data_IF_284581706858
#
_entry.id   IF_284581706858
#
_cell.length_a   1.000
_cell.length_b   1.000
_cell.length_c   1.000
_cell.angle_alpha   90.00
_cell.angle_beta   90.00
_cell.angle_gamma   90.00
#
_symmetry.space_group_name_H-M   'P 1'
#
loop_
_entity.id
_entity.type
_entity.pdbx_description
1 polymer ?
#
# COMPACT_ATOMS: atom_id res chain seq x y z
N UNK A 1 100.35 -31.38 9.69
CA UNK A 1 99.15 -30.96 8.82
C UNK A 1 98.51 -31.72 8.69
N UNK A 2 97.95 -32.80 9.19
CA UNK A 2 96.50 -33.44 9.85
C UNK A 2 95.45 -32.90 10.38
N UNK A 3 95.83 -32.43 11.56
CA UNK A 3 95.39 -31.66 12.80
C UNK A 3 94.43 -30.35 11.92
N UNK A 4 95.25 -29.43 11.51
CA UNK A 4 95.14 -28.40 10.66
C UNK A 4 93.61 -28.86 9.60
N UNK A 5 93.98 -29.78 8.61
CA UNK A 5 92.82 -30.61 7.95
C UNK A 5 91.32 -30.94 8.51
N UNK A 6 91.44 -31.55 9.83
CA UNK A 6 90.15 -31.89 10.78
C UNK A 6 89.58 -30.60 11.02
N UNK A 7 90.61 -29.38 11.91
CA UNK A 7 89.76 -28.56 12.16
C UNK A 7 89.39 -27.57 11.18
N UNK A 8 89.55 -27.49 10.11
CA UNK A 8 89.01 -26.97 8.60
C UNK A 8 87.47 -27.78 8.03
N UNK A 9 87.76 -29.17 8.39
CA UNK A 9 86.58 -29.92 8.07
C UNK A 9 85.16 -29.89 8.59
N UNK A 10 86.04 -29.97 10.41
CA UNK A 10 84.88 -29.61 11.50
C UNK A 10 84.69 -28.38 11.08
N UNK A 11 84.40 -27.31 10.86
CA UNK A 11 84.74 -25.71 10.38
C UNK A 11 83.50 -25.75 9.70
N UNK A 12 83.54 -26.38 8.51
CA UNK A 12 82.73 -26.63 7.16
C UNK A 12 81.37 -27.48 7.52
N UNK A 13 81.39 -28.16 8.90
CA UNK A 13 80.32 -28.88 9.31
C UNK A 13 79.70 -28.24 9.59
N UNK A 14 80.12 -27.44 10.86
CA UNK A 14 79.62 -26.42 11.74
C UNK A 14 78.88 -25.21 11.05
N UNK A 15 79.50 -24.58 10.15
CA UNK A 15 79.01 -23.78 9.34
C UNK A 15 77.80 -24.59 8.32
N UNK A 16 78.08 -25.71 7.90
CA UNK A 16 76.94 -26.45 7.06
C UNK A 16 75.59 -26.49 7.72
N UNK A 17 75.77 -26.95 8.94
CA UNK A 17 75.05 -27.19 9.98
C UNK A 17 74.19 -25.88 10.85
N UNK A 18 74.76 -25.01 10.87
CA UNK A 18 74.41 -23.79 11.00
C UNK A 18 73.68 -23.09 10.11
N UNK A 19 73.96 -23.06 8.90
CA UNK A 19 73.39 -22.38 7.16
C UNK A 19 72.10 -23.65 6.83
N UNK A 20 72.25 -25.05 7.13
CA UNK A 20 70.83 -25.68 7.04
C UNK A 20 69.99 -25.25 8.43
N UNK A 21 70.36 -25.10 9.57
CA UNK A 21 69.41 -24.72 10.67
C UNK A 21 68.53 -23.19 10.46
N UNK A 22 69.60 -22.10 10.18
CA UNK A 22 68.83 -21.21 10.01
C UNK A 22 68.47 -21.05 8.60
N UNK A 23 68.12 -22.02 7.82
CA UNK A 23 67.40 -22.26 6.43
C UNK A 23 65.78 -22.62 7.43
N UNK A 24 65.88 -24.18 8.36
CA UNK A 24 65.05 -24.77 8.67
C UNK A 24 64.01 -23.89 9.54
N UNK A 25 64.93 -22.89 10.18
CA UNK A 25 64.47 -22.05 10.90
C UNK A 25 63.73 -20.75 10.08
N UNK A 26 64.17 -20.26 9.42
CA UNK A 26 63.47 -19.43 8.44
C UNK A 26 62.38 -20.20 7.51
N UNK A 27 62.51 -21.21 7.13
CA UNK A 27 60.83 -22.12 6.68
C UNK A 27 59.94 -21.75 7.47
N UNK A 28 60.80 -22.20 9.09
CA UNK A 28 59.59 -22.52 10.07
C UNK A 28 59.07 -20.86 10.39
N UNK A 29 59.62 -20.02 9.97
CA UNK A 29 59.31 -18.93 10.07
C UNK A 29 57.97 -18.27 8.95
N UNK A 30 58.15 -19.02 7.82
CA UNK A 30 57.75 -18.44 6.44
C UNK A 30 56.52 -19.41 6.39
N UNK A 31 56.01 -20.70 7.41
CA UNK A 31 54.78 -21.47 7.33
C UNK A 31 54.17 -20.38 8.70
N UNK A 32 52.81 -19.21 8.08
CA UNK A 32 51.92 -18.67 8.70
C UNK A 32 50.89 -19.74 8.82
N UNK A 33 51.24 -20.66 9.64
CA UNK A 33 50.53 -21.30 10.53
C UNK A 33 49.10 -21.49 10.90
N UNK A 34 48.59 -19.91 10.52
CA UNK A 34 47.04 -19.88 10.74
C UNK A 34 46.33 -20.32 9.47
N UNK A 35 44.98 -20.21 9.65
CA UNK A 35 44.02 -19.34 8.80
C UNK A 35 44.57 -18.44 8.13
N UNK A 36 45.02 -17.21 8.10
CA UNK A 36 45.52 -16.22 7.38
C UNK A 36 46.19 -16.71 6.66
N UNK A 37 47.13 -17.97 6.31
CA UNK A 37 48.38 -18.22 5.15
C UNK A 37 48.15 -19.92 4.95
N UNK A 38 46.79 -19.49 4.62
CA UNK A 38 46.09 -20.87 4.00
C UNK A 38 46.18 -20.19 2.21
N UNK A 39 46.68 -21.38 1.32
CA UNK A 39 46.42 -21.40 -0.20
C UNK A 39 44.83 -20.60 -0.23
N UNK A 40 45.03 -19.88 -1.50
CA UNK A 40 43.92 -19.76 -1.45
C UNK A 40 42.60 -20.09 -2.04
N UNK A 41 42.89 -21.32 -2.65
CA UNK A 41 42.47 -22.16 -4.06
C UNK A 41 41.94 -23.35 -2.16
N UNK A 42 42.70 -23.61 -0.86
CA UNK A 42 42.56 -24.58 -0.12
C UNK A 42 41.22 -23.75 0.60
N UNK A 43 41.56 -22.28 0.81
CA UNK A 43 40.52 -20.95 1.14
C UNK A 43 39.23 -21.21 0.68
N UNK A 44 38.89 -20.82 -0.68
CA UNK A 44 37.95 -21.32 -1.37
C UNK A 44 37.16 -22.81 -1.48
N UNK A 45 37.66 -23.60 -1.56
CA UNK A 45 37.50 -25.16 -1.07
C UNK A 45 36.81 -25.32 0.05
N UNK A 46 37.38 -24.63 1.40
CA UNK A 46 36.62 -24.60 2.76
C UNK A 46 35.44 -24.14 2.46
N UNK A 47 35.25 -22.76 1.83
CA UNK A 47 34.40 -22.25 1.65
C UNK A 47 33.20 -22.53 0.95
N UNK A 48 33.23 -23.20 -0.54
CA UNK A 48 32.74 -23.73 -1.29
C UNK A 48 31.88 -25.02 -0.45
N UNK A 49 32.13 -25.91 0.28
CA UNK A 49 31.76 -26.99 0.64
C UNK A 49 31.35 -26.64 2.48
N UNK A 50 31.83 -25.94 3.09
CA UNK A 50 31.22 -25.28 4.70
C UNK A 50 30.16 -25.19 4.42
N UNK A 51 29.12 -25.49 5.92
CA UNK A 51 27.70 -25.52 5.98
C UNK A 51 27.62 -23.80 6.45
N UNK A 52 26.38 -22.89 5.80
CA UNK A 52 26.32 -21.56 6.52
C UNK A 52 27.02 -21.35 7.69
N UNK A 53 26.29 -21.87 8.77
CA UNK A 53 26.87 -21.54 10.40
C UNK A 53 28.34 -21.84 10.31
N UNK A 54 28.83 -22.51 9.88
CA UNK A 54 30.59 -22.97 9.94
C UNK A 54 31.26 -21.51 8.88
N UNK A 55 30.67 -20.99 8.31
CA UNK A 55 30.97 -19.57 7.47
C UNK A 55 31.14 -18.14 8.37
N UNK A 56 30.03 -18.49 9.29
CA UNK A 56 29.74 -17.21 9.81
C UNK A 56 30.67 -17.39 11.30
N UNK A 57 30.67 -18.33 11.50
CA UNK A 57 31.33 -18.78 12.80
C UNK A 57 33.58 -17.94 11.71
N UNK A 58 33.46 -18.61 10.50
CA UNK A 58 34.82 -18.24 10.00
C UNK A 58 34.99 -17.13 9.97
N UNK A 59 33.97 -16.18 9.62
CA UNK A 59 33.90 -14.84 9.66
C UNK A 59 34.31 -14.04 10.34
N UNK A 60 34.23 -14.82 11.72
CA UNK A 60 34.49 -13.83 12.72
C UNK A 60 35.90 -13.99 13.06
N UNK A 61 37.07 -15.24 12.67
CA UNK A 61 38.32 -15.37 12.81
C UNK A 61 39.24 -14.18 12.53
N UNK A 62 39.41 -14.00 11.29
CA UNK A 62 40.45 -13.22 10.47
C UNK A 62 40.11 -12.21 9.31
N UNK A 63 40.67 -10.83 9.10
CA UNK A 63 40.05 -10.22 7.81
C UNK A 63 40.10 -10.49 6.73
N UNK A 64 40.82 -11.61 6.51
CA UNK A 64 41.27 -12.35 4.69
C UNK A 64 40.22 -12.87 4.65
N UNK A 65 39.93 -13.71 5.53
CA UNK A 65 38.49 -15.06 5.22
C UNK A 65 37.51 -14.23 5.74
N UNK A 66 37.29 -12.98 6.72
CA UNK A 66 35.63 -12.34 6.54
C UNK A 66 35.89 -11.65 5.27
N UNK A 67 36.51 -11.26 4.62
CA UNK A 67 36.04 -11.39 2.87
C UNK A 67 35.68 -11.91 2.11
N UNK A 68 36.80 -13.40 1.83
CA UNK A 68 36.29 -13.77 1.14
C UNK A 68 35.02 -14.92 1.47
N UNK A 69 34.36 -15.14 2.71
CA UNK A 69 33.47 -15.70 3.33
C UNK A 69 32.58 -14.57 3.19
N UNK A 70 32.49 -13.20 3.24
CA UNK A 70 31.33 -12.43 2.92
C UNK A 70 30.92 -12.26 1.40
N UNK A 71 32.00 -12.27 0.38
CA UNK A 71 31.69 -12.58 -0.89
C UNK A 71 30.49 -13.94 -1.33
N UNK A 72 31.13 -15.16 -0.66
CA UNK A 72 30.21 -16.03 -0.75
C UNK A 72 28.77 -15.60 -0.19
N UNK A 73 28.66 -15.54 1.06
CA UNK A 73 27.73 -15.42 1.79
C UNK A 73 26.55 -14.68 1.09
N UNK A 74 26.99 -13.48 0.81
CA UNK A 74 25.88 -13.00 -0.33
C UNK A 74 25.93 -13.49 -1.67
N UNK A 75 26.57 -14.56 -2.49
CA UNK A 75 26.10 -15.76 -3.63
C UNK A 75 25.17 -16.58 -3.14
N UNK A 76 25.47 -16.98 -2.37
CA UNK A 76 24.67 -18.12 -1.01
C UNK A 76 23.70 -17.56 -1.00
N UNK A 77 23.05 -16.07 -0.18
CA UNK A 77 22.28 -15.62 -0.10
C UNK A 77 21.43 -14.96 -1.14
N UNK A 78 21.65 -14.75 -2.05
CA UNK A 78 21.05 -14.54 -3.68
C UNK A 78 19.96 -15.65 -3.80
N UNK A 79 21.29 -17.72 -3.98
CA UNK A 79 20.44 -18.49 -4.31
C UNK A 79 19.41 -18.90 -3.49
N UNK A 80 19.87 -18.55 -2.50
CA UNK A 80 18.93 -19.22 -1.48
C UNK A 80 17.32 -18.33 -0.87
N UNK A 81 17.70 -17.15 -0.87
CA UNK A 81 17.01 -16.11 -0.56
C UNK A 81 15.38 -16.34 -0.88
N UNK A 82 15.78 -16.19 -2.87
CA UNK A 82 14.77 -16.06 -3.78
C UNK A 82 14.25 -17.21 -4.11
N UNK A 83 12.98 -17.57 -3.84
CA UNK A 83 12.00 -18.75 -4.18
C UNK A 83 12.30 -19.35 -5.72
N UNK A 84 12.60 -20.04 -6.28
CA UNK A 84 12.74 -20.03 -7.57
C UNK A 84 11.59 -19.40 -8.72
N UNK A 85 11.98 -19.09 -9.94
CA UNK A 85 10.96 -18.39 -10.86
C UNK A 85 9.21 -19.38 -11.26
N UNK A 86 9.87 -20.37 -11.05
CA UNK A 86 8.99 -21.71 -11.91
C UNK A 86 7.50 -21.81 -10.95
N UNK A 87 7.83 -20.95 -9.25
CA UNK A 87 6.83 -20.88 -8.13
C UNK A 87 6.28 -19.97 -8.35
N UNK A 88 7.01 -18.68 -8.39
CA UNK A 88 6.11 -17.07 -8.81
C UNK A 88 5.33 -17.53 -10.05
N UNK A 89 5.54 -18.10 -11.28
CA UNK A 89 4.82 -18.47 -12.69
C UNK A 89 3.77 -19.49 -11.70
N UNK A 90 4.00 -20.32 -11.13
CA UNK A 90 2.79 -21.14 -10.77
C UNK A 90 1.65 -20.85 -10.24
N UNK A 91 1.92 -19.78 -9.11
CA UNK A 91 1.14 -19.03 -8.32
C UNK A 91 0.01 -17.66 -8.99
N UNK A 92 0.77 -17.36 -9.74
CA UNK A 92 -0.17 -16.17 -10.08
C UNK A 92 -1.05 -16.91 -11.60
N UNK A 93 -2.02 -17.49 -11.53
CA UNK A 93 -3.05 -17.78 -12.33
C UNK A 93 -3.72 -16.96 -13.10
N UNK A 94 -3.78 -16.40 -13.92
CA UNK A 94 -4.51 -15.50 -14.97
C UNK A 94 -5.49 -16.44 -15.67
N UNK A 95 -7.07 -16.13 -14.61
CA UNK A 95 -8.29 -16.50 -15.47
C UNK A 95 -8.04 -16.45 -16.61
N UNK A 96 -9.63 -17.16 -17.74
CA UNK A 96 -9.62 -16.67 -18.96
C UNK A 96 -10.19 -15.18 -19.27
N UNK A 97 -10.32 -14.18 -18.21
CA UNK A 97 -11.05 -13.28 -18.17
C UNK A 97 -9.60 -12.26 -17.67
N UNK A 98 -8.11 -12.47 -17.44
CA UNK A 98 -7.27 -12.08 -17.58
C UNK A 98 -7.47 -11.40 -15.92
N UNK A 99 -8.10 -11.62 -15.38
CA UNK A 99 -7.74 -11.37 -13.51
C UNK A 99 -6.57 -12.60 -13.33
N UNK A 100 -5.69 -11.83 -12.65
CA UNK A 100 -4.68 -12.50 -12.11
C UNK A 100 -4.86 -12.88 -10.21
N UNK A 101 -5.48 -14.26 -10.23
CA UNK A 101 -5.93 -14.60 -9.09
C UNK A 101 -4.84 -14.76 -8.47
N UNK A 102 -3.76 -15.10 -7.38
CA UNK A 102 -3.52 -15.68 -6.03
C UNK A 102 -4.06 -17.20 -6.15
N UNK A 103 -3.62 -17.78 -6.90
CA UNK A 103 -4.04 -19.57 -6.43
C UNK A 103 -4.31 -19.97 -4.82
N UNK A 104 -5.40 -19.96 -4.65
CA UNK A 104 -5.91 -19.95 -3.28
C UNK A 104 -5.87 -21.28 -2.98
N UNK A 105 -3.94 -21.27 -2.52
CA UNK A 105 -3.16 -22.46 -1.85
C UNK A 105 -3.67 -23.83 -2.01
N UNK A 106 -2.65 -25.18 -2.13
CA UNK A 106 -2.96 -25.95 -1.66
C UNK A 106 -1.15 -26.42 -1.65
N UNK A 107 -0.65 -26.33 -0.50
CA UNK A 107 0.43 -26.50 -0.24
C UNK A 107 -0.11 -27.49 0.94
N UNK A 108 -0.16 -28.32 1.26
CA UNK A 108 -0.84 -29.44 2.40
C UNK A 108 0.72 -30.04 3.09
N UNK A 109 1.76 -30.30 1.92
CA UNK A 109 2.69 -30.90 2.34
C UNK A 109 4.22 -30.30 2.60
N UNK A 110 4.72 -29.47 2.51
CA UNK A 110 5.89 -28.16 2.60
C UNK A 110 5.72 -27.10 2.27
N UNK A 111 5.67 -26.20 2.77
CA UNK A 111 5.29 -25.02 2.42
C UNK A 111 7.06 -24.19 2.16
N UNK A 112 6.86 -23.46 1.05
CA UNK A 112 8.04 -22.98 0.35
C UNK A 112 8.51 -22.10 1.26
N UNK A 113 9.99 -22.13 1.99
CA UNK A 113 10.60 -21.21 2.88
C UNK A 113 10.89 -20.13 2.06
N UNK A 114 10.01 -18.86 3.06
CA UNK A 114 10.51 -17.90 2.56
C UNK A 114 11.45 -16.64 3.55
N UNK A 115 12.84 -16.79 3.84
CA UNK A 115 13.21 -16.29 4.78
C UNK A 115 13.36 -14.70 4.90
N UNK A 116 13.48 -14.13 3.75
CA UNK A 116 13.81 -12.63 3.74
C UNK A 116 11.85 -12.09 4.15
N UNK A 117 11.34 -12.86 3.55
CA UNK A 117 9.81 -12.20 3.70
C UNK A 117 9.36 -12.73 4.98
N UNK A 118 9.83 -13.12 5.91
CA UNK A 118 9.60 -13.32 7.39
C UNK A 118 10.63 -12.34 7.87
N UNK A 119 11.97 -12.16 7.74
CA UNK A 119 12.68 -11.47 7.97
C UNK A 119 12.03 -10.06 7.85
N UNK A 120 11.33 -9.43 7.05
CA UNK A 120 10.47 -8.34 6.91
C UNK A 120 9.26 -8.53 7.81
N UNK A 121 8.65 -9.47 7.91
CA UNK A 121 7.46 -9.73 8.67
C UNK A 121 7.58 -9.27 10.52
N UNK A 122 8.79 -9.62 10.33
CA UNK A 122 9.55 -10.22 12.38
C UNK A 122 9.92 -8.81 12.32
N UNK A 123 10.33 -7.84 11.21
CA UNK A 123 11.38 -6.23 11.23
C UNK A 123 12.43 -6.58 11.66
N UNK A 124 13.37 -7.96 11.44
CA UNK A 124 14.89 -8.27 11.20
C UNK A 124 15.62 -7.47 10.67
N UNK A 125 15.83 -6.05 10.80
CA UNK A 125 16.29 -4.75 10.14
C UNK A 125 17.51 -5.37 9.46
N UNK A 126 18.55 -6.33 10.72
CA UNK A 126 19.78 -6.34 10.05
C UNK A 126 20.18 -7.34 9.33
N UNK A 127 19.07 -8.49 9.28
CA UNK A 127 18.89 -9.89 8.10
C UNK A 127 18.87 -9.09 6.60
N UNK A 128 17.67 -7.99 6.63
CA UNK A 128 16.93 -7.28 5.68
C UNK A 128 18.10 -6.50 5.18
N UNK A 129 18.84 -5.97 6.20
CA UNK A 129 20.33 -4.99 5.39
C UNK A 129 21.49 -6.35 4.54
N UNK A 130 21.57 -7.30 5.12
CA UNK A 130 22.42 -7.78 4.97
C UNK A 130 22.05 -8.27 3.55
N UNK A 131 21.09 -8.71 3.31
CA UNK A 131 20.13 -9.61 2.17
C UNK A 131 19.75 -8.21 0.74
N UNK A 132 20.03 -6.98 1.26
CA UNK A 132 20.00 -6.33 0.35
C UNK A 132 21.27 -5.47 0.02
N UNK A 133 22.28 -5.42 0.98
CA UNK A 133 23.77 -5.03 0.28
C UNK A 133 24.22 -6.92 -0.11
N UNK A 134 23.57 -7.65 -0.03
CA UNK A 134 24.43 -8.28 -1.21
C UNK A 134 23.45 -8.62 -2.26
N UNK A 135 23.06 -7.43 -2.89
CA UNK A 135 22.81 -6.76 -3.90
C UNK A 135 21.18 -7.46 -4.39
N UNK A 136 20.06 -8.06 -3.12
CA UNK A 136 18.99 -8.29 -3.67
C UNK A 136 17.95 -7.36 -4.29
N UNK A 137 17.49 -6.83 -5.38
CA UNK A 137 16.44 -5.99 -4.89
C UNK A 137 15.35 -6.12 -4.20
N UNK A 138 14.74 -4.37 -3.39
CA UNK A 138 13.82 -4.24 -2.99
C UNK A 138 12.81 -4.04 -2.91
N UNK A 139 12.48 -4.01 -4.31
CA UNK A 139 11.32 -4.67 -5.18
C UNK A 139 10.88 -5.89 -5.07
N UNK A 140 11.43 -7.06 -4.80
CA UNK A 140 11.15 -8.47 -4.15
C UNK A 140 9.49 -8.66 -3.71
N UNK A 141 9.20 -9.84 -3.87
CA UNK A 141 7.81 -10.16 -3.68
C UNK A 141 7.64 -11.63 -3.03
N UNK A 142 6.67 -11.40 -2.19
CA UNK A 142 6.80 -12.90 -1.29
C UNK A 142 5.72 -14.28 -2.93
N UNK A 143 5.28 -14.77 -2.25
CA UNK A 143 5.21 -16.02 -3.38
C UNK A 143 3.24 -15.76 -3.56
N UNK A 144 2.65 -14.89 -2.37
CA UNK A 144 1.71 -14.17 -2.94
C UNK A 144 1.75 -12.94 -3.47
N UNK A 145 2.83 -12.70 -4.20
CA UNK A 145 2.91 -11.86 -5.22
C UNK A 145 2.94 -9.80 -4.88
N UNK A 146 2.90 -10.36 -2.86
CA UNK A 146 3.22 -8.89 -2.19
C UNK A 146 4.79 -8.45 -2.62
N UNK A 147 5.04 -7.20 -2.96
CA UNK A 147 6.37 -6.23 -2.68
C UNK A 147 6.81 -6.48 -1.26
N UNK A 148 7.99 -6.38 -0.31
CA UNK A 148 8.64 -6.39 0.84
C UNK A 148 8.22 -5.45 1.43
N UNK A 149 7.63 -4.35 1.07
CA UNK A 149 7.52 -2.61 1.31
C UNK A 149 6.01 -3.25 2.34
N UNK A 150 4.87 -4.09 1.17
CA UNK A 150 3.77 -4.25 1.76
C UNK A 150 3.40 -4.82 3.08
N UNK A 151 4.66 -6.16 3.34
CA UNK A 151 4.12 -6.95 4.24
C UNK A 151 5.35 -6.14 5.54
N UNK A 152 6.05 -5.34 5.20
CA UNK A 152 6.63 -4.36 6.20
C UNK A 152 5.09 -3.51 6.70
N UNK A 153 4.80 -3.25 5.94
CA UNK A 153 3.49 -2.03 6.41
C UNK A 153 2.60 -2.76 6.67
N UNK A 154 1.99 -3.79 6.42
CA UNK A 154 1.07 -5.08 7.07
C UNK A 154 1.79 -5.10 8.45
N UNK A 155 2.60 -5.32 8.67
CA UNK A 155 3.46 -5.87 10.21
C UNK A 155 3.84 -4.33 11.06
N UNK A 156 3.74 -3.04 10.30
CA UNK A 156 3.89 -2.19 10.81
C UNK A 156 5.63 -2.04 11.55
N UNK A 157 6.38 -2.57 10.59
CA UNK A 157 7.82 -2.75 10.71
C UNK A 157 8.58 -1.32 10.42
N UNK A 158 8.39 -0.43 10.63
CA UNK A 158 8.92 0.92 10.31
C UNK A 158 10.17 1.51 9.81
N UNK A 159 11.17 0.63 10.85
CA UNK A 159 12.68 0.91 10.00
C UNK A 159 13.17 0.12 9.47
N UNK A 160 11.97 -1.32 8.79
CA UNK A 160 12.56 -2.41 7.55
C UNK A 160 12.00 -1.63 6.67
N UNK A 161 10.77 -0.61 6.45
CA UNK A 161 10.43 0.15 5.72
C UNK A 161 11.08 0.66 4.76
N UNK A 162 11.54 1.99 5.94
CA UNK A 162 13.01 2.63 5.78
C UNK A 162 14.04 2.41 4.97
N UNK A 163 14.69 1.29 5.72
CA UNK A 163 15.58 0.56 4.69
C UNK A 163 15.20 -0.25 3.65
N UNK A 164 13.89 -0.54 3.09
CA UNK A 164 13.67 -0.91 1.63
C UNK A 164 13.42 0.26 1.03
N UNK A 165 12.94 1.07 1.40
CA UNK A 165 12.92 2.65 0.64
C UNK A 165 14.20 3.00 0.60
N UNK A 166 14.84 3.39 1.37
CA UNK A 166 16.86 3.71 1.18
C UNK A 166 17.47 2.61 0.21
N UNK A 167 16.86 1.82 0.04
CA UNK A 167 17.40 0.58 -0.81
C UNK A 167 16.72 0.87 -2.30
N UNK A 168 15.83 1.75 -2.18
CA UNK A 168 15.41 1.64 -3.86
C UNK A 168 13.81 1.00 -3.89
N UNK A 169 13.51 0.64 -2.73
CA UNK A 169 11.81 0.02 -3.12
C UNK A 169 10.70 1.23 -3.38
N UNK A 170 10.22 0.66 -4.53
CA UNK A 170 8.76 1.48 -4.92
C UNK A 170 7.82 1.56 -3.70
N UNK A 171 7.61 2.84 -3.55
CA UNK A 171 6.40 3.16 -2.25
C UNK A 171 4.79 2.91 -3.25
N UNK A 172 5.30 3.16 -4.55
CA UNK A 172 3.99 3.22 -5.54
C UNK A 172 3.96 1.70 -6.04
N UNK A 173 4.69 0.38 -5.40
CA UNK A 173 4.61 -0.59 -6.02
C UNK A 173 2.83 -1.30 -5.60
N UNK A 174 2.54 -1.66 -6.96
CA UNK A 174 1.12 -2.55 -6.03
C UNK A 174 1.30 -3.87 -6.46
N UNK A 175 0.51 -4.62 -5.39
CA UNK A 175 0.44 -5.81 -4.63
C UNK A 175 -0.31 -6.65 -6.59
N UNK A 176 0.09 -7.50 -7.08
CA UNK A 176 -0.11 -8.10 -8.21
C UNK A 176 -1.30 -8.98 -8.23
N UNK A 177 -1.97 -9.04 -7.14
CA UNK A 177 -3.62 -9.69 -7.04
C UNK A 177 -4.42 -8.91 -6.61
N UNK A 178 -4.40 -8.04 -5.38
CA UNK A 178 -5.44 -6.85 -4.75
C UNK A 178 -4.95 -5.49 -5.24
N UNK A 179 -4.19 -5.13 -6.00
CA UNK A 179 -3.68 -3.82 -6.95
C UNK A 179 -3.26 -2.92 -5.70
N UNK A 180 -3.83 -3.63 -4.51
CA UNK A 180 -3.68 -2.71 -3.06
C UNK A 180 -1.81 -2.37 -3.20
N UNK A 181 -1.73 -0.66 -2.77
CA UNK A 181 -0.38 -0.07 -2.50
C UNK A 181 0.11 -0.88 -0.71
N UNK A 182 1.51 -0.45 -0.35
CA UNK A 182 1.90 -0.79 0.82
C UNK A 182 1.56 0.16 1.67
N UNK A 183 0.59 1.52 1.58
CA UNK A 183 0.04 2.12 1.99
C UNK A 183 -1.23 1.88 2.52
N UNK A 184 -2.05 0.94 1.70
CA UNK A 184 -3.26 0.53 1.72
C UNK A 184 -3.06 -0.81 2.64
N UNK A 185 -2.02 -1.83 2.39
CA UNK A 185 -1.79 -2.86 3.63
C UNK A 185 -1.56 -2.52 4.94
N UNK A 186 -1.23 -1.13 5.02
CA UNK A 186 -0.94 -1.02 6.68
C UNK A 186 -2.19 -0.69 7.13
N UNK A 187 -3.38 -0.40 6.55
CA UNK A 187 -4.54 0.73 7.14
C UNK A 187 -5.47 -0.73 7.04
N UNK A 188 -5.75 -1.29 5.69
CA UNK A 188 -6.92 -1.99 5.53
C UNK A 188 -5.58 -3.83 5.01
N UNK A 189 -5.17 -4.21 6.25
CA UNK A 189 -5.19 -5.37 6.25
C UNK A 189 -5.83 -6.62 5.80
N UNK A 190 -5.87 -6.93 4.50
CA UNK A 190 -6.47 -8.20 3.76
C UNK A 190 -6.22 -9.00 4.66
N UNK A 191 -6.99 -10.29 4.82
CA UNK A 191 -6.80 -11.44 5.59
C UNK A 191 -5.51 -11.92 5.64
N UNK A 192 -4.87 -12.40 7.08
CA UNK A 192 -3.58 -12.54 7.13
C UNK A 192 -3.04 -14.18 5.85
N UNK A 193 -2.03 -14.08 5.99
CA UNK A 193 -1.55 -15.51 5.71
C UNK A 193 -1.28 -16.11 6.83
N UNK A 194 -1.91 -17.33 7.05
CA UNK A 194 -1.45 -17.84 8.16
C UNK A 194 0.22 -18.54 8.79
N UNK A 195 0.73 -18.16 7.87
CA UNK A 195 2.14 -18.33 7.70
C UNK A 195 3.00 -17.25 8.71
N UNK A 196 2.59 -16.00 8.05
CA UNK A 196 3.52 -14.85 9.39
C UNK A 196 2.47 -14.40 10.35
N UNK A 197 1.43 -15.43 10.86
CA UNK A 197 0.72 -14.98 12.20
C UNK A 197 -0.55 -13.02 12.01
N UNK A 198 -1.29 -13.39 12.39
CA UNK A 198 -1.77 -12.19 12.37
C UNK A 198 -1.18 -11.09 12.42
N UNK A 199 -2.04 -9.67 11.92
CA UNK A 199 -1.71 -8.54 12.14
C UNK A 199 -1.83 -8.26 13.58
N UNK A 200 -0.66 -7.21 13.94
CA UNK A 200 -1.70 -6.45 15.19
C UNK A 200 -3.19 -6.26 14.79
N UNK A 201 -4.05 -6.17 15.62
CA UNK A 201 -5.58 -6.29 15.68
C UNK A 201 -5.95 -5.07 15.07
N UNK A 202 -7.50 -5.82 14.10
CA UNK A 202 -8.37 -4.76 13.67
C UNK A 202 -8.65 -3.58 14.58
N UNK A 203 -8.52 -2.33 13.87
CA UNK A 203 -9.34 -1.32 14.21
C UNK A 203 -8.91 -0.75 15.92
N UNK A 204 -7.67 -0.03 16.21
CA UNK A 204 -7.58 0.98 16.60
C UNK A 204 -6.19 1.88 15.72
N UNK A 205 -5.95 2.93 16.31
CA UNK A 205 -4.80 4.11 15.81
C UNK A 205 -4.08 3.40 17.10
N UNK A 206 -2.59 2.69 15.96
CA UNK A 206 -1.37 2.64 16.68
C UNK A 206 -0.13 3.52 15.90
N UNK A 207 0.65 3.76 16.90
CA UNK A 207 1.55 4.91 17.32
C UNK A 207 2.12 4.28 15.81
N UNK A 208 2.70 2.98 15.96
CA UNK A 208 3.27 2.42 14.82
C UNK A 208 2.83 2.65 13.40
N UNK A 209 1.58 2.55 13.08
CA UNK A 209 1.20 2.50 11.78
C UNK A 209 1.08 3.59 11.76
N UNK A 210 0.20 4.90 12.31
CA UNK A 210 0.14 6.08 12.39
C UNK A 210 1.95 6.66 11.58
N UNK A 211 2.70 6.02 12.29
CA UNK A 211 3.79 6.14 12.13
C UNK A 211 4.41 5.41 10.44
N UNK A 212 3.95 4.24 10.05
CA UNK A 212 3.97 3.83 9.31
C UNK A 212 3.54 4.79 7.84
N UNK A 213 1.95 4.89 7.87
CA UNK A 213 1.36 5.99 7.21
C UNK A 213 1.99 7.02 6.82
N UNK A 214 2.74 7.96 7.91
CA UNK A 214 3.68 9.30 7.63
C UNK A 214 4.62 8.78 6.68
N UNK A 215 5.08 7.57 7.33
CA UNK A 215 6.57 7.34 6.47
C UNK A 215 6.16 7.65 5.19
N UNK A 216 5.26 6.28 4.43
CA UNK A 216 4.70 6.10 3.32
C UNK A 216 5.04 6.83 2.67
N UNK A 217 3.53 8.38 3.14
CA UNK A 217 3.00 9.48 2.58
C UNK A 217 4.49 10.14 2.57
N UNK A 218 5.53 10.60 3.23
CA UNK A 218 6.59 11.28 2.80
C UNK A 218 7.73 11.05 1.99
N UNK A 219 7.77 9.29 2.03
CA UNK A 219 8.64 9.84 0.81
C UNK A 219 8.21 8.58 -0.71
N UNK A 220 6.76 9.91 -0.87
CA UNK A 220 6.15 9.77 -2.29
C UNK A 220 4.78 8.66 -2.40
N UNK A 221 4.79 7.77 -1.34
CA UNK A 221 4.09 6.88 -1.36
C UNK A 221 2.44 7.29 -1.70
N UNK A 222 1.48 6.75 -2.29
CA UNK A 222 0.32 6.64 -2.97
C UNK A 222 -0.74 5.74 -2.41
N UNK A 223 -2.18 5.57 -1.91
CA UNK A 223 -3.13 4.65 -1.64
C UNK A 223 -3.64 4.20 -3.12
N UNK A 224 -4.29 3.28 -3.06
CA UNK A 224 -4.80 2.83 -4.08
C UNK A 224 -6.47 3.30 -4.05
N UNK A 225 -7.35 3.89 -5.21
CA UNK A 225 -8.33 3.87 -5.29
C UNK A 225 -9.51 3.10 -5.47
N UNK A 226 -8.72 1.75 -6.35
CA UNK A 226 -9.78 0.42 -5.97
C UNK A 226 -9.63 -0.64 -5.41
N UNK A 227 -9.22 -0.55 -3.95
CA UNK A 227 -8.90 -1.26 -3.24
C UNK A 227 -9.90 -0.90 -1.59
N UNK A 228 -11.64 -0.29 -2.14
CA UNK A 228 -12.24 0.27 -1.52
C UNK A 228 -12.00 1.05 -0.26
N UNK A 229 -13.01 1.15 0.93
CA UNK A 229 -12.93 2.17 1.00
C UNK A 229 -11.50 3.00 2.23
N UNK A 230 -10.85 1.74 2.66
CA UNK A 230 -10.35 1.59 3.97
C UNK A 230 -9.14 2.89 4.23
N UNK A 231 -8.69 3.20 3.62
CA UNK A 231 -7.59 4.36 3.63
C UNK A 231 -8.26 5.54 3.94
N UNK A 232 -9.19 6.04 3.18
CA UNK A 232 -9.64 7.82 3.11
C UNK A 232 -10.08 7.80 4.29
N UNK A 233 -11.14 6.83 5.36
CA UNK A 233 -11.19 7.14 6.62
C UNK A 233 -10.33 7.32 7.60
N UNK A 234 -9.39 6.44 7.44
CA UNK A 234 -7.94 5.84 8.38
C UNK A 234 -7.11 7.44 8.86
N UNK A 235 -7.28 7.96 7.16
CA UNK A 235 -6.42 9.54 7.38
C UNK A 235 -7.02 10.36 8.01
N UNK A 236 -8.76 10.56 8.08
CA UNK A 236 -9.42 11.80 8.48
C UNK A 236 -9.17 11.02 10.17
N UNK A 237 -9.21 10.10 10.51
CA UNK A 237 -9.51 9.87 12.04
C UNK A 237 -8.21 10.52 12.79
N UNK A 238 -7.14 10.69 11.88
CA UNK A 238 -5.55 11.01 12.78
C UNK A 238 -5.55 12.35 13.02
N UNK A 239 -4.69 12.96 13.71
CA UNK A 239 -4.74 14.62 14.73
C UNK A 239 -4.03 15.57 12.78
N UNK A 240 -3.49 14.48 12.07
CA UNK A 240 -2.33 15.50 11.00
C UNK A 240 -3.63 15.19 9.52
N UNK A 241 -5.04 15.09 9.83
CA UNK A 241 -5.76 14.55 8.50
C UNK A 241 -5.61 15.75 7.39
N UNK A 242 -5.28 16.86 7.46
CA UNK A 242 -5.69 17.07 6.88
C UNK A 242 -3.88 17.71 5.82
N UNK A 243 -2.46 17.26 6.60
CA UNK A 243 -1.55 17.67 5.68
C UNK A 243 -1.76 16.20 4.92
N UNK A 244 -1.87 14.60 5.75
CA UNK A 244 -1.72 14.43 5.23
C UNK A 244 -2.44 13.55 4.07
N UNK A 245 -3.77 14.36 3.59
CA UNK A 245 -4.76 13.81 2.71
C UNK A 245 -4.51 15.30 1.43
N UNK A 246 -3.17 16.34 2.00
CA UNK A 246 -2.73 17.11 1.12
C UNK A 246 -1.61 16.59 0.54
N UNK A 247 -0.87 15.80 1.38
CA UNK A 247 0.41 15.01 0.36
C UNK A 247 0.06 14.10 -0.27
N UNK A 248 -0.88 12.90 0.18
CA UNK A 248 -1.80 12.30 -0.34
C UNK A 248 -2.23 12.59 -2.04
N UNK A 249 -2.54 14.13 -2.21
CA UNK A 249 -3.35 14.36 -3.31
C UNK A 249 -1.74 14.74 -4.29
N UNK A 250 -1.02 15.21 -3.88
CA UNK A 250 0.43 16.07 -4.30
C UNK A 250 1.04 15.19 -4.73
N UNK A 251 1.07 14.19 -3.83
CA UNK A 251 1.84 12.55 -4.08
C UNK A 251 1.37 12.36 -5.57
N UNK A 252 0.21 12.50 -6.02
CA UNK A 252 -0.59 11.88 -7.32
C UNK A 252 -1.52 10.82 -7.17
N UNK A 253 -2.19 10.47 -5.63
CA UNK A 253 -3.37 9.82 -5.73
C UNK A 253 -4.66 9.98 -6.40
N UNK A 254 -4.68 10.91 -6.51
CA UNK A 254 -6.35 11.49 -7.57
C UNK A 254 -5.71 11.98 -8.97
N UNK A 255 -5.53 11.03 -10.12
CA UNK A 255 -5.17 11.44 -11.45
C UNK A 255 -6.24 12.56 -11.70
N UNK A 256 -7.43 12.77 -11.58
CA UNK A 256 -8.63 13.70 -11.78
C UNK A 256 -9.19 14.03 -10.43
N UNK A 257 -9.53 15.40 -11.07
CA UNK A 257 -10.61 16.26 -9.34
C UNK A 257 -11.89 14.75 -9.49
N UNK A 258 -12.32 14.11 -10.19
CA UNK A 258 -13.50 13.38 -9.76
C UNK A 258 -13.21 11.47 -9.39
N UNK A 259 -11.85 11.96 -9.13
CA UNK A 259 -11.63 10.39 -8.30
C UNK A 259 -11.71 10.42 -7.06
N UNK A 260 -11.37 11.65 -6.42
CA UNK A 260 -11.60 12.08 -5.17
C UNK A 260 -13.34 11.78 -5.18
N UNK A 261 -14.16 11.97 -5.77
CA UNK A 261 -15.73 12.06 -5.41
C UNK A 261 -15.98 10.57 -5.58
N UNK A 262 -15.36 10.08 -6.75
CA UNK A 262 -15.86 8.34 -7.01
C UNK A 262 -14.92 7.64 -5.49
N UNK A 263 -14.14 8.08 -4.64
CA UNK A 263 -13.28 7.85 -3.68
C UNK A 263 -14.69 7.72 -2.45
N UNK A 264 -14.79 8.64 -2.12
CA UNK A 264 -15.69 9.30 -1.13
C UNK A 264 -17.48 8.65 -1.34
N UNK A 265 -18.08 8.03 -2.35
CA UNK A 265 -18.79 7.17 -2.58
C UNK A 265 -18.95 5.68 -2.28
N UNK A 266 -17.48 5.36 -1.83
CA UNK A 266 -17.23 4.02 -1.41
C UNK A 266 -16.89 4.46 0.28
N UNK A 267 -17.13 5.42 0.42
CA UNK A 267 -16.77 5.73 2.12
C UNK A 267 -18.51 5.52 3.10
N UNK A 268 -19.37 5.00 2.67
CA UNK A 268 -20.72 4.96 3.13
C UNK A 268 -21.39 4.82 4.71
N UNK A 269 -19.82 4.28 5.37
CA UNK A 269 -20.39 3.76 6.97
C UNK A 269 -19.54 5.26 7.53
N UNK A 270 -18.94 5.92 6.75
CA UNK A 270 -18.82 7.18 7.35
C UNK A 270 -18.64 8.57 6.55
N UNK A 271 -20.02 9.03 7.37
CA UNK A 271 -20.09 9.88 6.09
C UNK A 271 -19.36 11.04 6.40
N UNK A 272 -19.05 11.44 7.70
CA UNK A 272 -17.75 12.53 8.53
C UNK A 272 -16.80 12.91 7.67
N UNK A 273 -16.29 11.68 6.76
CA UNK A 273 -15.44 11.79 6.22
C UNK A 273 -15.50 13.11 5.30
N UNK A 274 -16.80 13.53 4.62
CA UNK A 274 -16.62 14.51 3.29
C UNK A 274 -16.63 15.52 4.04
N UNK A 275 -16.52 16.20 5.54
CA UNK A 275 -16.23 17.56 6.12
C UNK A 275 -14.84 17.58 6.07
N UNK A 276 -13.86 16.74 6.50
CA UNK A 276 -12.69 16.74 6.31
C UNK A 276 -11.54 16.82 5.32
N UNK A 277 -12.36 15.88 4.42
CA UNK A 277 -11.53 15.97 2.81
C UNK A 277 -12.11 17.43 2.34
N UNK A 278 -12.96 18.12 2.08
CA UNK A 278 -13.78 19.23 1.77
C UNK A 278 -12.60 20.50 2.02
N UNK A 279 -12.60 20.00 3.66
CA UNK A 279 -11.51 21.40 4.42
C UNK A 279 -9.84 21.12 3.97
N UNK A 280 -9.63 19.55 3.40
CA UNK A 280 -8.38 19.60 2.99
C UNK A 280 -8.16 19.26 1.40
N UNK A 281 -8.75 19.29 0.49
CA UNK A 281 -9.10 19.44 -0.13
C UNK A 281 -10.58 20.51 -1.23
N UNK A 282 -10.44 21.60 -1.10
CA UNK A 282 -11.25 22.40 -2.27
C UNK A 282 -11.70 21.82 -3.54
N UNK A 283 -10.53 21.04 -4.31
CA UNK A 283 -10.61 20.63 -5.52
C UNK A 283 -12.07 19.88 -5.48
N UNK A 284 -12.15 19.04 -4.76
CA UNK A 284 -13.29 17.73 -4.86
C UNK A 284 -14.89 18.14 -5.50
N UNK A 285 -14.82 19.57 -4.73
CA UNK A 285 -15.88 20.47 -5.24
C UNK A 285 -15.89 20.93 -6.86
N UNK A 286 -14.81 20.83 -7.80
CA UNK A 286 -14.67 21.14 -8.56
C UNK A 286 -15.39 20.46 -10.15
N UNK A 287 -15.72 18.92 -9.54
CA UNK A 287 -16.52 18.24 -10.57
C UNK A 287 -17.98 18.44 -10.84
N UNK A 288 -19.07 18.99 -11.04
CA UNK A 288 -20.52 18.75 -11.12
C UNK A 288 -20.69 17.19 -11.53
N UNK A 289 -20.17 16.34 -12.17
CA UNK A 289 -21.01 15.19 -12.95
C UNK A 289 -19.42 14.30 -12.51
N UNK A 290 -19.63 12.92 -11.75
CA UNK A 290 -18.51 12.39 -11.35
C UNK A 290 -18.64 10.61 -11.91
N UNK A 291 -19.91 10.30 -12.12
CA UNK A 291 -19.16 8.88 -12.56
C UNK A 291 -19.74 8.93 -14.32
N UNK A 292 -19.44 7.92 -14.87
CA UNK A 292 -19.14 7.27 -16.45
C UNK A 292 -20.96 8.11 -17.07
N UNK A 293 -21.84 6.90 -16.09
CA UNK A 293 -23.06 7.29 -16.36
C UNK A 293 -24.03 9.21 -16.44
N UNK A 294 -23.04 10.16 -16.11
CA UNK A 294 -23.37 11.60 -15.98
C UNK A 294 -24.13 11.81 -14.66
N UNK A 295 -23.93 10.82 -13.85
CA UNK A 295 -24.76 11.66 -12.09
C UNK A 295 -23.36 12.22 -11.55
N UNK A 296 -23.92 12.90 -11.12
CA UNK A 296 -23.48 13.88 -9.97
C UNK A 296 -22.80 12.75 -8.64
N UNK A 297 -21.90 13.36 -7.71
CA UNK A 297 -22.11 12.03 -6.20
C UNK A 297 -22.83 12.22 -5.27
N UNK A 298 -23.76 13.45 -5.60
CA UNK A 298 -24.71 13.63 -4.87
C UNK A 298 -26.24 12.41 -5.39
N UNK A 299 -25.80 12.49 -6.02
CA UNK A 299 -27.00 11.71 -7.66
C UNK A 299 -27.01 10.18 -7.06
N UNK A 300 -25.29 10.11 -7.34
CA UNK A 300 -25.18 9.07 -7.14
C UNK A 300 -25.53 8.35 -5.58
N UNK A 301 -25.19 9.02 -4.79
CA UNK A 301 -25.38 8.42 -3.55
C UNK A 301 -26.64 8.33 -2.70
N UNK A 302 -27.94 9.02 -3.31
CA UNK A 302 -28.70 8.80 -3.05
C UNK A 302 -29.18 7.44 -3.99
N UNK A 303 -28.95 7.28 -5.60
CA UNK A 303 -29.41 6.27 -5.87
C UNK A 303 -28.54 4.83 -5.45
N UNK A 304 -27.65 4.70 -4.70
CA UNK A 304 -26.85 3.91 -3.78
C UNK A 304 -27.71 3.92 -2.33
N UNK A 305 -28.75 4.58 -1.88
CA UNK A 305 -29.51 4.82 -0.90
C UNK A 305 -28.32 4.85 0.39
N UNK A 306 -27.74 5.98 0.10
CA UNK A 306 -26.68 6.53 1.17
C UNK A 306 -27.24 7.90 1.75
N UNK A 307 -28.58 8.00 2.52
CA UNK A 307 -28.71 9.20 2.49
C UNK A 307 -28.65 10.30 3.10
N UNK A 308 -27.14 9.77 4.48
CA UNK A 308 -26.30 10.20 5.63
C UNK A 308 -25.33 10.97 4.58
N UNK A 309 -24.70 9.94 3.63
CA UNK A 309 -23.27 10.64 2.88
C UNK A 309 -23.96 12.01 1.83
N UNK A 310 -25.31 11.65 1.23
CA UNK A 310 -25.83 12.78 0.37
C UNK A 310 -26.13 14.02 1.27
N UNK A 311 -26.07 13.86 2.22
CA UNK A 311 -26.48 15.19 3.24
C UNK A 311 -25.41 15.62 3.77
N UNK A 312 -24.56 14.86 4.19
CA UNK A 312 -22.58 16.18 3.81
C UNK A 312 -22.11 16.61 3.19
N UNK A 313 -22.09 15.61 1.96
CA UNK A 313 -22.29 16.21 0.69
C UNK A 313 -23.18 17.41 0.25
N UNK A 314 -24.42 17.65 0.79
CA UNK A 314 -24.85 18.85 0.08
C UNK A 314 -24.74 19.81 1.34
N UNK A 315 -23.97 19.36 2.65
CA UNK A 315 -24.34 20.56 3.71
C UNK A 315 -22.92 21.14 3.29
N UNK A 316 -21.66 20.21 2.75
CA UNK A 316 -20.35 20.92 2.55
C UNK A 316 -20.23 21.15 1.20
N UNK A 317 -21.35 21.56 0.41
CA UNK A 317 -21.33 22.37 -0.94
C UNK A 317 -21.02 21.90 -2.29
N UNK A 318 -21.04 20.25 -2.37
CA UNK A 318 -20.99 19.32 -3.33
C UNK A 318 -21.86 20.00 -4.57
N UNK A 319 -21.46 20.57 -5.94
CA UNK A 319 -21.45 21.18 -6.98
C UNK A 319 -23.04 19.97 -7.44
N UNK A 320 -23.97 20.99 -7.47
CA UNK A 320 -25.45 20.20 -8.43
C UNK A 320 -25.15 20.03 -9.90
N UNK A 321 -25.76 19.10 -10.28
CA UNK A 321 -26.14 18.58 -11.35
C UNK A 321 -27.05 19.21 -11.81
N UNK A 322 -27.50 20.46 -12.49
CA UNK A 322 -28.57 20.97 -12.51
C UNK A 322 -29.14 20.68 -14.47
N UNK A 323 -28.47 19.88 -15.03
CA UNK A 323 -29.07 18.78 -16.43
C UNK A 323 -28.29 20.33 -17.14
N UNK A 324 -28.23 19.57 -18.77
CA UNK A 324 -28.05 19.96 -20.15
C UNK A 324 -28.25 21.47 -20.06
N UNK A 325 -30.01 21.45 -19.80
CA UNK A 325 -30.40 22.28 -20.04
C UNK A 325 -31.38 23.27 -19.20
N UNK A 326 -30.68 23.14 -18.05
CA UNK A 326 -31.46 24.22 -16.65
C UNK A 326 -32.18 23.91 -16.16
N UNK A 327 -33.58 23.41 -16.69
CA UNK A 327 -34.93 22.69 -16.21
C UNK A 327 -35.06 21.23 -15.49
N UNK A 328 -34.07 20.12 -15.83
CA UNK A 328 -34.30 19.18 -15.70
C UNK A 328 -33.85 18.98 -14.19
N UNK A 329 -33.28 19.50 -13.35
CA UNK A 329 -33.31 19.31 -11.94
C UNK A 329 -32.72 17.61 -11.71
N UNK A 330 -31.94 16.87 -12.24
CA UNK A 330 -31.89 15.60 -12.03
C UNK A 330 -31.89 15.14 -10.76
N UNK A 331 -30.96 15.87 -9.62
CA UNK A 331 -30.82 15.99 -8.45
C UNK A 331 -31.67 15.91 -7.48
N UNK A 332 -32.86 16.29 -7.65
CA UNK A 332 -34.51 16.46 -7.19
C UNK A 332 -35.11 15.43 -7.31
N UNK A 333 -35.04 14.54 -8.84
CA UNK A 333 -36.35 13.60 -9.50
C UNK A 333 -35.51 12.67 -8.63
N UNK A 334 -34.86 12.20 -7.51
CA UNK A 334 -34.96 10.37 -7.21
C UNK A 334 -35.46 10.64 -5.52
N UNK A 335 -35.05 11.89 -4.69
CA UNK A 335 -35.87 12.37 -3.66
C UNK A 335 -37.27 12.13 -3.76
N UNK A 336 -37.76 12.95 -4.98
CA UNK A 336 -39.02 12.87 -5.24
C UNK A 336 -39.50 11.31 -5.62
N UNK A 337 -39.27 10.95 -6.44
CA UNK A 337 -40.02 9.78 -6.88
C UNK A 337 -39.87 8.70 -5.73
N UNK A 338 -39.11 8.49 -4.37
CA UNK A 338 -39.01 8.08 -3.77
C UNK A 338 -40.05 8.13 -2.63
N UNK A 339 -40.59 9.35 -2.51
CA UNK A 339 -41.59 9.75 -2.27
C UNK A 339 -43.01 9.66 -2.43
N UNK A 340 -42.92 9.04 -3.63
CA UNK A 340 -43.99 8.75 -4.39
C UNK A 340 -44.32 7.49 -4.69
N UNK A 341 -43.34 6.72 -4.78
CA UNK A 341 -43.38 5.25 -4.85
C UNK A 341 -43.71 4.77 -3.32
N UNK A 342 -43.06 5.08 -2.28
CA UNK A 342 -42.87 4.44 -1.02
C UNK A 342 -44.37 4.05 -0.04
N UNK A 343 -45.41 3.66 -0.39
CA UNK A 343 -46.16 3.49 0.46
C UNK A 343 -45.91 2.61 1.57
N UNK A 344 -46.35 3.27 2.96
CA UNK A 344 -45.91 3.53 4.19
C UNK A 344 -44.77 3.80 5.02
N UNK A 345 -43.65 3.65 4.33
CA UNK A 345 -41.82 4.17 4.91
C UNK A 345 -42.10 6.08 4.42
N UNK A 346 -42.63 6.90 4.64
CA UNK A 346 -41.65 8.34 4.95
C UNK A 346 -40.94 8.65 5.72
N UNK A 347 -39.76 8.14 5.35
CA UNK A 347 -38.51 8.07 5.67
C UNK A 347 -38.47 9.71 6.00
N UNK A 348 -38.15 10.24 7.51
CA UNK A 348 -37.93 11.30 7.50
C UNK A 348 -36.39 12.01 6.77
N UNK A 349 -35.97 10.97 6.70
CA UNK A 349 -34.49 10.83 5.81
C UNK A 349 -34.15 11.75 4.64
N UNK A 350 -35.73 11.31 3.59
CA UNK A 350 -35.86 11.69 2.09
C UNK A 350 -35.96 13.19 2.09
N UNK A 351 -37.24 13.51 3.48
CA UNK A 351 -37.31 14.90 3.78
C UNK A 351 -36.36 15.92 3.97
N UNK A 352 -35.20 15.38 4.59
CA UNK A 352 -34.31 16.62 4.76
C UNK A 352 -33.94 16.59 3.62
N UNK A 353 -33.14 15.70 2.86
CA UNK A 353 -32.54 15.62 2.18
C UNK A 353 -33.41 16.69 0.68
N UNK A 354 -34.51 16.13 0.50
CA UNK A 354 -35.26 16.87 -0.81
C UNK A 354 -35.34 18.69 0.54
N UNK A 355 -34.95 18.99 1.19
CA UNK A 355 -35.17 20.14 1.99
C UNK A 355 -34.11 21.29 1.78
N UNK A 356 -32.88 20.19 2.14
CA UNK A 356 -31.60 20.41 1.87
C UNK A 356 -31.58 21.20 0.40
N UNK A 357 -31.68 19.96 -0.62
CA UNK A 357 -31.68 20.55 -2.11
C UNK A 357 -32.07 21.86 -1.83
N UNK A 358 -33.71 21.69 -2.04
CA UNK A 358 -34.44 23.33 -2.24
C UNK A 358 -33.94 24.51 -1.69
N UNK A 359 -33.32 24.36 -0.15
CA UNK A 359 -32.56 25.34 0.74
C UNK A 359 -31.27 25.82 -0.10
N UNK A 360 -30.93 25.60 -1.12
CA UNK A 360 -29.71 25.94 -2.40
C UNK A 360 -29.68 26.91 -2.57
N UNK A 361 -28.79 28.09 -2.41
CA UNK A 361 -28.72 29.08 -3.39
C UNK A 361 -29.40 29.02 -4.78
N UNK A 362 -28.33 28.50 -5.04
CA UNK A 362 -28.47 27.39 -6.92
C UNK A 362 -29.45 27.84 -7.26
N UNK A 363 -30.14 26.90 -6.48
CA UNK A 363 -31.49 26.39 -6.67
C UNK A 363 -32.74 27.72 -6.91
N UNK A 364 -32.53 28.64 -5.88
CA UNK A 364 -33.29 29.81 -5.17
C UNK A 364 -33.38 30.68 -6.22
N UNK A 365 -31.89 30.86 -6.74
CA UNK A 365 -31.73 31.63 -7.93
C UNK A 365 -32.35 31.67 -9.52
N UNK A 366 -32.16 30.44 -9.94
CA UNK A 366 -32.13 29.92 -10.92
C UNK A 366 -34.19 29.95 -10.88
N UNK A 367 -34.68 29.77 -10.23
CA UNK A 367 -36.41 30.15 -9.93
C UNK A 367 -37.07 29.18 -10.46
N UNK A 368 -36.81 27.65 -9.58
CA UNK A 368 -37.30 26.51 -10.08
C UNK A 368 -38.51 26.94 -11.70
N UNK A 369 -38.21 26.39 -12.59
CA UNK A 369 -38.86 26.67 -13.66
C UNK A 369 -39.85 25.20 -13.97
N UNK A 370 -40.58 24.56 -15.28
CA UNK A 370 -40.85 23.46 -15.18
C UNK A 370 -40.44 22.63 -15.51
N UNK A 371 -40.89 21.45 -14.50
CA UNK A 371 -40.12 20.14 -13.65
C UNK A 371 -40.21 19.21 -14.83
N UNK A 372 -39.28 18.41 -15.65
CA UNK A 372 -40.02 16.97 -16.21
C UNK A 372 -39.18 15.75 -15.42
N UNK A 373 -40.35 15.32 -14.89
CA UNK A 373 -39.87 13.95 -13.62
C UNK A 373 -39.59 13.15 -14.92
N UNK A 374 -39.10 11.80 -14.92
CA UNK A 374 -38.72 11.04 -15.47
C UNK A 374 -39.27 10.19 -14.58
N UNK A 375 -40.50 9.29 -15.04
CA UNK A 375 -40.95 8.22 -14.27
C UNK A 375 -40.34 6.70 -15.24
N UNK A 376 -40.20 5.85 -14.98
CA UNK A 376 -39.45 4.81 -15.21
C UNK A 376 -40.42 3.33 -15.86
N UNK A 377 -40.62 2.43 -16.68
CA UNK A 377 -39.75 1.84 -17.39
C UNK A 377 -40.09 2.18 -18.88
N UNK A 378 -40.79 2.98 -18.91
CA UNK A 378 -41.92 3.57 -20.44
C UNK A 378 -41.95 5.19 -20.26
N UNK A 379 -40.32 5.60 -21.01
CA UNK A 379 -40.47 6.98 -21.48
C UNK A 379 -41.77 8.33 -20.86
N UNK A 380 -42.08 7.76 -19.76
CA UNK A 380 -43.82 8.39 -19.51
C UNK A 380 -42.75 10.29 -18.80
N UNK A 381 -42.93 11.18 -19.64
CA UNK A 381 -42.45 12.65 -18.57
C UNK A 381 -43.83 13.48 -18.44
N UNK A 382 -43.74 13.60 -16.63
CA UNK A 382 -44.63 14.21 -16.15
C UNK A 382 -44.10 15.41 -15.83
N UNK A 383 -44.76 16.40 -16.87
CA UNK A 383 -44.67 17.97 -16.46
C UNK A 383 -45.05 18.48 -15.31
N UNK A 384 -44.67 18.91 -14.32
CA UNK A 384 -45.18 19.88 -13.36
C UNK A 384 -45.41 21.41 -13.49
N UNK A 385 -46.48 21.70 -14.67
CA UNK A 385 -46.75 22.93 -15.12
C UNK A 385 -46.92 24.02 -14.02
N UNK A 386 -46.50 23.72 -12.68
CA UNK A 386 -46.52 24.92 -11.72
C UNK A 386 -45.38 24.74 -10.81
N UNK A 387 -44.56 25.62 -10.89
CA UNK A 387 -43.37 25.59 -10.15
C UNK A 387 -43.73 25.56 -8.50
N UNK A 388 -43.16 24.96 -7.64
CA UNK A 388 -43.12 25.70 -5.96
C UNK A 388 -43.11 26.69 -5.96
N UNK A 389 -42.32 27.46 -6.92
CA UNK A 389 -41.95 28.86 -6.50
C UNK A 389 -43.57 29.12 -6.79
N UNK A 390 -44.16 29.45 -7.62
CA UNK A 390 -45.55 29.90 -7.87
C UNK A 390 -46.10 29.47 -6.91
N UNK A 391 -46.41 27.97 -5.94
CA UNK A 391 -46.89 27.89 -4.88
C UNK A 391 -46.12 28.34 -3.65
N UNK A 392 -44.78 28.87 -3.33
CA UNK A 392 -44.49 29.63 -2.73
C UNK A 392 -45.01 31.13 -2.59
N UNK A 393 -44.82 31.51 -3.74
CA UNK A 393 -45.08 33.32 -4.74
C UNK A 393 -46.61 33.73 -3.84
N UNK A 394 -47.39 32.27 -3.86
CA UNK A 394 -49.06 32.67 -3.82
C UNK A 394 -49.21 32.38 -2.48
N UNK A 395 -48.46 32.16 -1.83
CA UNK A 395 -48.63 31.76 -0.17
C UNK A 395 -49.73 30.56 0.09
N UNK A 396 -49.33 29.50 -1.00
CA UNK A 396 -50.08 28.11 -1.05
C UNK A 396 -49.83 27.24 0.08
N UNK A 397 -49.27 27.12 1.42
CA UNK A 397 -48.53 26.74 2.20
C UNK A 397 -49.40 24.79 1.84
N UNK A 398 -50.49 24.78 1.50
CA UNK A 398 -51.19 23.60 1.70
C UNK A 398 -50.50 22.35 0.39
N UNK A 399 -49.99 23.26 -0.83
CA UNK A 399 -49.30 22.68 -1.72
C UNK A 399 -47.84 22.63 -1.98
N UNK A 400 -47.46 23.28 -1.03
CA UNK A 400 -45.75 23.43 -0.73
C UNK A 400 -45.69 22.67 0.51
N UNK A 401 -46.53 22.03 1.51
CA UNK A 401 -47.14 21.46 2.57
C UNK A 401 -46.82 19.68 1.26
N UNK A 402 -47.97 19.65 0.36
CA UNK A 402 -47.90 18.34 -0.28
C UNK A 402 -46.96 17.88 -1.14
N UNK A 403 -46.59 18.85 -1.71
CA UNK A 403 -45.14 19.06 -2.33
C UNK A 403 -43.55 18.31 -1.48
N UNK A 404 -43.46 18.93 -0.47
CA UNK A 404 -42.87 18.76 0.89
C UNK A 404 -43.41 17.61 1.74
N UNK A 405 -44.35 16.97 1.89
CA UNK A 405 -44.67 15.71 2.56
C UNK A 405 -44.71 16.26 3.79
N UNK A 406 -45.16 17.44 4.16
CA UNK A 406 -45.84 17.85 5.59
C UNK A 406 -47.38 17.88 5.75
#
# INVERSE_FOLDING_TARGET
MREKLQKIREYFRRRRARRLNNRLQAMAREQNIGLAGLPIELAESIIQLAHTKTLLALRLTCKDFQKLVHKELQKRCRETVVPPQELYEAMIVTNVHMNRRSSRYRWTDNPVSQPLARAVAEGRVDAVRFCLEAGLSANLYDLSARPLLHIAAFYSQVATARLLLQHGADPFATARVSRSTALDFAVSPELSHEEFGPPFGWAMHDVRRDEMVRLLLSEGGRFSIEAGPGVLPYLCTMPDCRLLLRQAYNNGTYPMDEAIARHLLQCERWPEVVKWVVAALPEALNPVIVTRDGLSAIEQALFAHHNALAMEMIIHGFPLNMGPFGNEYPELTFPLSNLRHGGSVQTPTDQQVARALIARPELQAVGFGRWVLHTGSNRSYMVINEPMNFHLRSRNWRMVNYLLGL
#
